data_IF_940414258702
#
_entry.id   IF_940414258702
#
_cell.length_a   1.000
_cell.length_b   1.000
_cell.length_c   1.000
_cell.angle_alpha   90.00
_cell.angle_beta   90.00
_cell.angle_gamma   90.00
#
_symmetry.space_group_name_H-M   'P 1'
#
loop_
_entity.id
_entity.type
_entity.pdbx_description
1 polymer ?
#
# COMPACT_ATOMS: atom_id res chain seq x y z
N UNK A 1 25.33 -11.40 -5.97
CA UNK A 1 25.30 -12.66 -5.24
C UNK A 1 23.65 -13.04 -5.28
N UNK A 2 24.08 -14.70 -5.54
CA UNK A 2 22.24 -14.80 -6.02
C UNK A 2 21.46 -15.29 -4.60
N UNK A 3 20.29 -14.53 -4.68
CA UNK A 3 19.05 -14.61 -3.93
C UNK A 3 18.45 -15.51 -4.35
N UNK A 4 18.17 -16.84 -3.26
CA UNK A 4 17.21 -18.11 -3.73
C UNK A 4 15.59 -17.29 -3.15
N UNK A 5 14.50 -17.70 -3.89
CA UNK A 5 13.21 -17.29 -3.99
C UNK A 5 13.19 -17.83 -1.86
N UNK A 6 13.35 -19.17 -1.88
CA UNK A 6 12.86 -19.37 -0.59
C UNK A 6 13.15 -19.17 0.46
N UNK A 7 14.56 -18.19 0.36
CA UNK A 7 15.30 -17.24 1.42
C UNK A 7 13.91 -16.01 1.62
N UNK A 8 13.01 -15.70 1.01
CA UNK A 8 12.24 -14.54 1.41
C UNK A 8 10.90 -15.37 1.51
N UNK A 9 10.22 -16.68 1.66
CA UNK A 9 9.31 -17.52 1.95
C UNK A 9 9.36 -18.44 3.30
N UNK A 10 8.59 -17.80 4.44
CA UNK A 10 8.52 -18.07 5.89
C UNK A 10 8.35 -19.54 6.38
N UNK A 11 7.86 -20.59 5.24
CA UNK A 11 7.63 -21.77 5.98
C UNK A 11 8.50 -23.03 5.08
N UNK A 12 9.10 -22.68 4.89
CA UNK A 12 10.61 -23.46 4.32
C UNK A 12 10.33 -24.58 3.09
N UNK A 13 9.01 -24.02 2.64
CA UNK A 13 8.05 -24.95 1.74
C UNK A 13 8.24 -23.86 0.58
N UNK A 14 9.36 -24.13 0.20
CA UNK A 14 9.82 -23.17 -0.84
C UNK A 14 10.17 -23.75 -2.17
N UNK A 15 9.17 -23.48 -3.38
CA UNK A 15 10.10 -24.81 -4.59
C UNK A 15 11.15 -24.74 -4.43
N UNK A 16 11.47 -25.94 -5.34
CA UNK A 16 13.00 -26.29 -5.45
C UNK A 16 14.35 -25.47 -5.22
N UNK A 17 15.24 -25.67 -4.83
CA UNK A 17 16.65 -25.19 -4.80
C UNK A 17 16.99 -23.99 -5.99
N UNK A 18 16.16 -24.43 -7.13
CA UNK A 18 16.37 -23.89 -8.76
C UNK A 18 16.18 -22.63 -8.96
N UNK A 19 15.34 -21.97 -8.15
CA UNK A 19 14.99 -20.67 -8.68
C UNK A 19 15.87 -19.78 -8.22
N UNK A 20 16.99 -18.98 -8.41
CA UNK A 20 17.65 -17.99 -8.03
C UNK A 20 16.71 -16.45 -8.66
N UNK A 21 16.79 -16.13 -7.80
CA UNK A 21 16.82 -14.33 -7.51
C UNK A 21 18.13 -13.57 -7.81
N UNK A 22 18.66 -12.87 -8.71
CA UNK A 22 20.24 -12.03 -8.67
C UNK A 22 19.39 -11.21 -8.86
N UNK A 23 20.52 -10.24 -8.51
CA UNK A 23 20.57 -8.90 -8.98
C UNK A 23 20.29 -8.35 -9.83
N UNK A 24 19.21 -8.06 -10.44
CA UNK A 24 19.03 -7.80 -11.92
C UNK A 24 18.26 -8.80 -12.50
N UNK A 25 17.78 -9.14 -13.74
CA UNK A 25 16.92 -9.77 -14.28
C UNK A 25 18.22 -11.34 -14.94
N UNK A 26 17.83 -12.23 -14.44
CA UNK A 26 18.40 -13.70 -14.52
C UNK A 26 18.02 -13.72 -15.61
N UNK A 27 18.47 -14.20 -17.00
CA UNK A 27 18.33 -15.31 -18.00
C UNK A 27 18.42 -16.64 -17.33
N UNK A 28 16.92 -17.42 -17.41
CA UNK A 28 17.02 -18.79 -16.85
C UNK A 28 17.98 -19.19 -18.44
N UNK A 29 18.73 -20.42 -17.80
CA UNK A 29 19.32 -21.07 -18.90
C UNK A 29 17.38 -21.39 -20.07
N UNK A 30 17.77 -20.63 -21.34
CA UNK A 30 16.73 -21.24 -21.90
C UNK A 30 16.08 -19.67 -22.57
N UNK A 31 16.19 -18.74 -21.93
CA UNK A 31 15.90 -17.32 -22.65
C UNK A 31 14.76 -16.71 -21.99
N UNK A 32 14.17 -17.66 -20.74
CA UNK A 32 13.30 -16.86 -20.05
C UNK A 32 13.47 -16.28 -18.91
N UNK A 33 12.98 -14.97 -18.63
CA UNK A 33 13.03 -14.13 -17.67
C UNK A 33 12.18 -14.69 -16.72
N UNK A 34 12.83 -14.87 -14.98
CA UNK A 34 12.70 -14.40 -13.52
C UNK A 34 11.77 -13.20 -13.63
N UNK A 35 10.33 -13.88 -13.29
CA UNK A 35 9.33 -12.79 -12.79
C UNK A 35 10.12 -12.38 -11.32
N UNK A 36 10.72 -12.75 -10.92
CA UNK A 36 10.85 -12.53 -9.21
C UNK A 36 12.15 -11.29 -9.54
N UNK A 37 12.50 -9.74 -8.99
CA UNK A 37 13.16 -9.46 -9.02
C UNK A 37 13.21 -8.82 -7.06
N UNK A 38 14.20 -8.47 -6.84
CA UNK A 38 14.80 -7.98 -6.00
C UNK A 38 14.65 -6.30 -6.18
N UNK A 39 13.84 -5.67 -4.77
CA UNK A 39 13.97 -4.40 -4.72
C UNK A 39 15.41 -3.96 -3.81
N UNK A 40 16.06 -2.67 -4.75
CA UNK A 40 16.90 -2.44 -4.26
C UNK A 40 17.63 -1.07 -3.75
N UNK A 41 17.88 -0.38 -3.29
CA UNK A 41 17.98 0.77 -2.68
C UNK A 41 18.33 1.98 -4.06
N UNK A 42 18.76 1.03 -5.38
CA UNK A 42 19.36 1.72 -6.79
C UNK A 42 18.32 1.98 -7.82
N UNK A 43 17.30 1.32 -7.44
CA UNK A 43 16.05 1.18 -7.75
C UNK A 43 15.12 2.29 -7.31
N UNK A 44 15.34 2.58 -5.99
CA UNK A 44 14.38 3.46 -5.00
C UNK A 44 14.77 4.36 -5.68
N UNK A 45 16.17 4.81 -5.58
CA UNK A 45 16.99 6.29 -5.98
C UNK A 45 16.60 6.64 -7.47
N UNK A 46 16.26 5.55 -8.31
CA UNK A 46 16.09 5.84 -9.85
C UNK A 46 14.92 6.07 -9.66
N UNK A 47 13.60 5.55 -9.01
CA UNK A 47 12.24 5.89 -9.40
C UNK A 47 11.97 7.05 -8.41
N UNK A 48 12.44 7.07 -7.48
CA UNK A 48 12.34 8.35 -6.62
C UNK A 48 12.37 9.90 -6.70
N UNK A 49 11.24 10.97 -7.00
CA UNK A 49 11.36 12.50 -7.52
C UNK A 49 11.40 12.82 -6.30
N UNK A 50 12.53 14.26 -7.04
CA UNK A 50 12.74 14.83 -5.49
C UNK A 50 12.07 16.13 -5.82
N UNK A 51 11.24 16.61 -4.82
CA UNK A 51 10.78 17.97 -5.01
C UNK A 51 11.87 19.25 -5.50
N UNK A 52 11.34 19.99 -6.27
CA UNK A 52 11.92 20.75 -7.08
C UNK A 52 11.31 22.55 -6.40
N UNK A 53 12.10 23.38 -6.61
CA UNK A 53 11.64 24.66 -6.56
C UNK A 53 10.68 25.13 -7.16
N UNK A 54 9.63 26.43 -6.45
CA UNK A 54 8.75 26.99 -7.10
C UNK A 54 7.33 26.07 -7.56
N UNK A 55 7.55 25.09 -6.58
CA UNK A 55 6.02 24.06 -6.88
C UNK A 55 5.18 24.68 -5.34
N UNK A 56 4.01 23.90 -5.59
CA UNK A 56 2.86 24.42 -4.30
C UNK A 56 2.20 23.32 -3.89
N UNK A 57 1.21 22.87 -2.97
CA UNK A 57 0.24 21.76 -2.32
C UNK A 57 0.16 21.16 -3.88
N UNK A 58 -0.72 21.96 -4.29
CA UNK A 58 -1.30 21.17 -5.36
C UNK A 58 -0.49 20.41 -6.64
N UNK A 59 0.51 20.37 -6.51
CA UNK A 59 1.64 19.98 -7.18
C UNK A 59 2.04 18.58 -6.98
N UNK A 60 1.87 18.28 -5.35
CA UNK A 60 1.86 17.09 -4.58
C UNK A 60 0.96 16.48 -4.66
N UNK A 61 -0.39 16.68 -4.95
CA UNK A 61 -1.64 16.45 -5.38
C UNK A 61 -3.12 16.35 -4.56
N UNK A 62 -3.75 15.80 -4.40
CA UNK A 62 -4.80 15.81 -3.32
C UNK A 62 -5.23 14.40 -2.85
N UNK A 63 -5.17 14.02 -2.24
CA UNK A 63 -5.47 12.38 -1.57
C UNK A 63 -7.21 12.45 -0.75
N UNK A 64 -7.82 11.45 -1.10
CA UNK A 64 -8.78 11.31 -0.42
C UNK A 64 -8.77 9.95 0.29
N UNK A 65 -9.00 9.37 1.70
CA UNK A 65 -8.75 8.63 2.74
C UNK A 65 -10.05 8.01 3.06
N UNK A 66 -11.36 7.15 2.46
CA UNK A 66 -12.39 6.47 3.16
C UNK A 66 -11.79 5.76 4.10
N UNK A 67 -11.97 5.87 5.59
CA UNK A 67 -11.30 5.49 6.88
C UNK A 67 -12.60 5.54 7.99
N UNK A 68 -11.59 4.78 8.92
CA UNK A 68 -12.19 4.95 10.47
C UNK A 68 -13.96 3.96 9.96
N UNK A 69 -14.33 3.71 11.58
CA UNK A 69 -15.79 4.10 12.32
C UNK A 69 -15.43 3.86 13.75
N UNK A 70 -16.69 4.34 14.23
CA UNK A 70 -16.68 4.68 15.31
C UNK A 70 -15.64 4.25 16.34
N UNK A 71 -15.36 2.43 16.41
CA UNK A 71 -13.95 2.00 17.37
C UNK A 71 -13.15 2.04 16.46
N UNK A 72 -12.97 2.51 14.91
CA UNK A 72 -11.75 2.20 14.28
C UNK A 72 -10.70 3.17 14.13
N UNK A 73 -11.20 4.35 14.38
CA UNK A 73 -10.76 6.22 13.90
C UNK A 73 -9.12 6.42 13.58
N UNK A 74 -8.57 5.20 14.90
CA UNK A 74 -7.25 5.28 14.58
C UNK A 74 -6.66 4.44 13.82
N UNK A 75 -6.94 4.08 12.89
CA UNK A 75 -6.77 3.69 11.58
C UNK A 75 -6.96 5.00 10.75
N UNK A 76 -7.86 5.51 10.22
CA UNK A 76 -8.38 6.70 9.84
C UNK A 76 -6.67 7.93 9.90
N UNK A 77 -7.12 8.19 10.99
CA UNK A 77 -5.86 8.92 11.57
C UNK A 77 -4.07 8.66 11.39
N UNK A 78 -4.26 7.30 11.34
CA UNK A 78 -2.99 6.86 10.50
C UNK A 78 -2.45 6.87 9.11
N UNK A 79 -3.73 6.69 8.80
CA UNK A 79 -3.61 6.22 7.06
C UNK A 79 -3.21 7.86 6.52
N UNK A 80 -3.80 9.08 7.27
CA UNK A 80 -3.55 10.11 6.91
C UNK A 80 -2.53 11.07 7.10
N UNK A 81 -1.71 10.54 8.61
CA UNK A 81 -0.72 10.73 8.36
C UNK A 81 0.31 10.24 8.11
N UNK A 82 -0.11 9.20 7.55
CA UNK A 82 1.00 8.69 6.73
C UNK A 82 0.84 9.42 5.30
N UNK A 83 -0.22 9.68 4.38
CA UNK A 83 -0.15 10.02 3.67
C UNK A 83 0.26 11.62 3.87
N UNK A 84 0.67 12.42 4.45
CA UNK A 84 1.04 13.27 4.99
C UNK A 84 2.20 13.77 4.41
N UNK A 85 3.02 12.73 5.86
CA UNK A 85 4.44 12.04 6.08
C UNK A 85 5.03 11.65 4.55
N UNK A 86 3.94 10.83 4.22
CA UNK A 86 4.13 10.43 2.44
C UNK A 86 4.44 11.87 1.51
N UNK A 87 4.23 12.65 1.66
CA UNK A 87 4.25 13.83 1.08
C UNK A 87 3.15 14.43 0.16
N UNK A 88 2.28 13.91 -0.07
CA UNK A 88 1.09 14.55 -0.76
C UNK A 88 0.86 15.74 0.13
N UNK A 89 0.41 16.53 -0.80
CA UNK A 89 0.11 18.10 -1.11
C UNK A 89 -1.18 18.27 0.09
N UNK A 90 -1.71 17.75 -0.22
CA UNK A 90 -3.30 17.73 0.54
C UNK A 90 -4.01 16.58 0.61
N UNK A 91 -4.29 16.15 2.15
CA UNK A 91 -5.09 14.98 2.07
C UNK A 91 -6.26 14.94 2.70
N UNK A 92 -7.57 15.22 2.60
CA UNK A 92 -8.81 14.70 3.00
C UNK A 92 -9.70 12.79 3.78
N UNK A 93 -9.97 12.96 4.75
CA UNK A 93 -10.07 12.07 5.61
C UNK A 93 -11.34 12.07 5.47
N UNK A 94 -12.22 10.94 4.89
CA UNK A 94 -13.81 11.06 4.80
C UNK A 94 -13.98 9.84 6.30
N UNK A 95 -14.68 10.39 6.86
CA UNK A 95 -14.86 9.33 8.22
C UNK A 95 -16.31 9.96 9.33
N UNK A 96 -16.51 9.06 9.32
CA UNK A 96 -17.68 9.90 10.57
C UNK A 96 -17.79 10.70 11.50
N UNK A 97 -18.41 11.59 11.93
CA UNK A 97 -18.31 13.06 12.40
C UNK A 97 -17.64 12.95 13.42
N UNK A 98 -18.06 12.05 14.05
CA UNK A 98 -17.89 11.68 15.72
C UNK A 98 -16.16 11.62 15.88
N UNK A 99 -15.53 11.46 14.99
CA UNK A 99 -14.34 11.38 14.50
C UNK A 99 -13.39 12.80 14.12
N UNK A 100 -14.50 13.81 14.04
CA UNK A 100 -13.38 15.11 13.44
C UNK A 100 -12.87 15.69 14.88
N UNK A 101 -12.89 15.71 16.04
CA UNK A 101 -12.39 16.24 17.08
C UNK A 101 -11.08 15.36 17.13
N UNK A 102 -11.01 13.65 17.32
CA UNK A 102 -9.67 13.00 16.82
C UNK A 102 -8.94 13.54 15.85
N UNK A 103 -9.34 13.46 15.00
CA UNK A 103 -8.68 13.48 13.71
C UNK A 103 -8.18 15.62 13.44
N UNK A 104 -8.72 16.31 14.05
CA UNK A 104 -8.03 17.80 14.60
C UNK A 104 -7.38 18.13 15.24
N UNK A 105 -7.47 17.29 16.51
CA UNK A 105 -6.11 17.00 17.68
C UNK A 105 -4.91 16.26 17.43
N UNK A 106 -5.37 15.18 16.46
CA UNK A 106 -4.25 14.19 16.11
C UNK A 106 -2.95 15.17 15.02
N UNK A 107 -3.84 15.11 13.97
CA UNK A 107 -3.46 15.93 12.61
C UNK A 107 -4.43 17.38 11.67
N UNK A 108 -4.23 18.09 12.06
CA UNK A 108 -4.79 19.80 12.23
C UNK A 108 -4.72 19.80 10.42
N UNK A 109 -3.59 19.61 10.07
CA UNK A 109 -3.54 19.51 8.67
C UNK A 109 -4.26 18.83 7.45
N UNK A 110 -4.95 17.74 8.28
CA UNK A 110 -5.84 16.83 7.18
C UNK A 110 -7.06 17.43 7.22
N UNK A 111 -7.91 17.40 6.03
CA UNK A 111 -9.17 18.21 5.63
C UNK A 111 -10.33 17.13 6.39
N UNK A 112 -11.40 17.33 6.60
CA UNK A 112 -12.29 16.76 6.88
C UNK A 112 -13.65 16.42 5.46
N UNK A 113 -14.01 15.15 5.56
CA UNK A 113 -15.21 15.00 4.68
C UNK A 113 -16.06 13.99 5.52
N UNK A 114 -17.17 14.56 5.61
CA UNK A 114 -18.65 13.78 6.62
C UNK A 114 -18.95 13.03 5.75
N UNK A 115 -18.78 11.54 6.59
CA UNK A 115 -19.22 10.25 5.53
C UNK A 115 -20.70 10.21 5.41
N UNK A 116 -21.32 11.27 5.85
CA UNK A 116 -22.64 11.37 5.78
C UNK A 116 -23.15 12.22 4.38
N UNK A 117 -22.28 12.61 4.52
CA UNK A 117 -22.02 14.20 3.13
C UNK A 117 -21.37 12.87 1.62
N UNK A 118 -20.90 11.90 1.80
CA UNK A 118 -20.54 11.39 0.84
C UNK A 118 -21.00 11.10 -0.54
N UNK A 119 -22.35 10.17 -0.36
CA UNK A 119 -23.22 10.79 -1.45
C UNK A 119 -23.68 11.92 -1.64
N UNK A 120 -23.30 12.83 -1.17
CA UNK A 120 -24.09 13.98 -2.17
C UNK A 120 -22.78 15.14 -2.69
N UNK A 121 -21.97 14.64 -2.44
CA UNK A 121 -20.23 15.24 -2.31
C UNK A 121 -20.31 14.30 -4.61
N UNK A 122 -20.27 15.22 -5.30
CA UNK A 122 -20.19 14.63 -6.68
C UNK A 122 -19.08 14.83 -7.18
N UNK A 123 -17.96 15.48 -6.31
CA UNK A 123 -16.61 16.25 -7.23
C UNK A 123 -15.18 15.22 -6.84
N UNK A 124 -15.53 14.15 -7.13
CA UNK A 124 -13.67 13.39 -6.99
C UNK A 124 -13.10 14.08 -7.97
N UNK A 125 -13.46 14.57 -8.53
CA UNK A 125 -11.67 14.86 -9.43
C UNK A 125 -10.87 16.05 -8.91
N UNK A 126 -11.00 16.63 -8.03
CA UNK A 126 -9.84 17.10 -7.44
C UNK A 126 -9.29 16.13 -6.50
N UNK A 127 -9.88 14.98 -6.58
CA UNK A 127 -8.97 13.87 -5.90
C UNK A 127 -7.73 13.38 -7.05
N UNK A 128 -6.75 12.89 -7.06
CA UNK A 128 -5.63 12.27 -7.42
C UNK A 128 -5.49 10.94 -7.50
N UNK A 129 -5.47 10.57 -5.71
CA UNK A 129 -5.66 9.32 -5.45
C UNK A 129 -6.97 9.27 -4.12
N UNK A 130 -7.55 8.01 -4.13
CA UNK A 130 -8.21 7.52 -3.56
C UNK A 130 -7.94 6.10 -2.64
N UNK A 131 -8.45 6.13 -1.31
CA UNK A 131 -8.12 5.29 -1.04
C UNK A 131 -9.33 4.82 -0.35
N UNK A 132 -9.51 3.08 0.44
CA UNK A 132 -10.88 2.72 0.82
C UNK A 132 -10.53 1.75 1.53
N UNK A 133 -10.45 1.81 3.10
CA UNK A 133 -10.69 0.30 3.72
C UNK A 133 -10.49 0.46 5.52
N UNK A 134 -8.93 1.35 5.23
CA UNK A 134 -8.70 1.19 7.26
C UNK A 134 -9.60 1.38 7.97
N UNK A 135 -10.02 0.32 8.47
CA UNK A 135 -10.50 0.41 9.65
C UNK A 135 -12.22 1.00 9.37
N UNK A 136 -12.76 0.86 8.20
CA UNK A 136 -13.74 1.08 7.67
C UNK A 136 -15.12 0.72 8.79
N UNK A 137 -15.15 -0.42 9.05
CA UNK A 137 -15.93 -1.40 9.20
C UNK A 137 -16.90 -2.18 7.94
N UNK A 138 -17.86 -2.88 8.09
CA UNK A 138 -18.36 -3.98 7.34
C UNK A 138 -20.21 -3.46 6.96
N UNK A 139 -20.45 -2.20 7.38
CA UNK A 139 -21.69 -1.67 7.34
C UNK A 139 -22.52 -1.33 6.32
N UNK A 140 -23.99 -1.25 6.00
CA UNK A 140 -24.57 -1.13 4.83
C UNK A 140 -24.08 0.06 4.08
N UNK A 141 -23.46 1.73 5.24
CA UNK A 141 -23.00 2.34 4.65
C UNK A 141 -21.55 2.25 3.88
N UNK A 142 -20.66 1.24 4.87
CA UNK A 142 -19.34 0.81 3.94
C UNK A 142 -19.56 0.27 2.62
N UNK A 143 -20.31 -0.39 2.99
CA UNK A 143 -20.74 -1.23 1.67
C UNK A 143 -21.38 -0.04 0.45
N UNK A 144 -22.01 1.14 0.99
CA UNK A 144 -22.78 1.77 -0.10
C UNK A 144 -21.73 2.63 -0.72
N UNK A 145 -21.02 2.95 0.44
CA UNK A 145 -19.45 4.12 0.03
C UNK A 145 -18.68 3.50 -1.45
N UNK A 146 -18.33 1.81 -0.77
CA UNK A 146 -17.42 1.19 -1.67
C UNK A 146 -18.46 0.96 -3.07
N UNK A 147 -19.24 0.56 -3.06
CA UNK A 147 -20.06 0.44 -4.25
C UNK A 147 -19.76 2.02 -5.65
N UNK A 148 -20.16 2.59 -4.66
CA UNK A 148 -19.86 4.24 -5.24
C UNK A 148 -18.54 4.44 -5.64
N UNK A 149 -17.23 4.19 -4.91
CA UNK A 149 -16.03 4.73 -5.16
C UNK A 149 -15.56 3.00 -6.73
N UNK A 150 -16.11 2.69 -6.41
CA UNK A 150 -15.87 0.98 -7.93
C UNK A 150 -16.92 1.60 -8.99
N UNK A 151 -17.72 2.39 -8.82
CA UNK A 151 -19.04 2.62 -10.04
C UNK A 151 -17.96 4.31 -10.33
N UNK A 152 -16.86 5.13 -9.83
CA UNK A 152 -15.56 6.08 -10.67
C UNK A 152 -15.03 5.36 -11.91
N UNK A 153 -14.84 4.16 -12.01
CA UNK A 153 -14.27 3.61 -12.60
C UNK A 153 -12.50 3.85 -12.63
N UNK A 154 -12.37 4.64 -11.34
CA UNK A 154 -10.86 5.23 -11.06
C UNK A 154 -9.83 4.45 -10.43
N UNK A 155 -8.58 3.76 -10.61
CA UNK A 155 -7.64 3.34 -9.80
C UNK A 155 -8.45 3.87 -8.25
N UNK A 156 -8.03 2.57 -7.48
CA UNK A 156 -8.22 3.02 -5.83
C UNK A 156 -7.14 2.04 -5.35
N UNK A 157 -6.76 2.59 -3.92
CA UNK A 157 -5.98 1.98 -2.79
C UNK A 157 -6.91 1.25 -1.87
N UNK A 158 -7.45 -0.44 -2.11
CA UNK A 158 -8.01 -0.95 -1.31
C UNK A 158 -7.08 -1.44 -0.52
N UNK A 159 -7.44 -1.64 0.91
CA UNK A 159 -6.92 -2.18 2.28
C UNK A 159 -7.82 -2.71 3.10
N UNK A 160 -7.82 -3.30 4.01
CA UNK A 160 -8.36 -3.91 5.41
C UNK A 160 -9.99 -4.11 5.13
N UNK A 161 -10.74 -3.86 5.82
CA UNK A 161 -12.05 -4.04 5.53
C UNK A 161 -13.02 -3.73 4.19
N UNK A 162 -12.38 -3.10 3.14
CA UNK A 162 -12.24 -2.46 1.76
C UNK A 162 -12.17 -3.77 1.20
N UNK A 163 -11.07 -4.98 1.43
CA UNK A 163 -10.63 -5.85 0.96
C UNK A 163 -11.91 -6.86 1.41
N UNK A 164 -11.98 -6.62 2.17
CA UNK A 164 -13.28 -7.64 3.25
C UNK A 164 -14.24 -7.79 2.91
N UNK A 165 -14.77 -6.19 1.91
CA UNK A 165 -16.07 -6.72 1.14
C UNK A 165 -15.97 -6.64 -0.27
N UNK A 166 -15.20 -6.87 -0.54
CA UNK A 166 -14.76 -6.89 -1.84
C UNK A 166 -15.15 -8.84 -2.11
N UNK A 167 -14.07 -9.13 -0.73
CA UNK A 167 -13.86 -11.12 -0.46
C UNK A 167 -15.76 -11.30 -0.38
N UNK A 168 -16.66 -10.62 0.27
CA UNK A 168 -17.57 -10.90 0.37
C UNK A 168 -18.76 -11.16 -1.27
N UNK A 169 -18.20 -10.61 -2.40
CA UNK A 169 -19.20 -10.01 -3.67
C UNK A 169 -17.97 -10.86 -4.25
N UNK A 170 -18.28 -11.98 -5.75
CA UNK A 170 -17.89 -11.75 -6.66
C UNK A 170 -18.13 -10.41 -7.40
N UNK A 171 -19.33 -10.22 -7.60
CA UNK A 171 -19.61 -9.13 -8.48
C UNK A 171 -18.51 -8.00 -8.08
N UNK A 172 -18.27 -7.36 -6.86
CA UNK A 172 -17.49 -6.12 -6.45
C UNK A 172 -16.01 -6.32 -6.81
N UNK A 173 -15.55 -7.51 -6.90
CA UNK A 173 -14.20 -7.75 -7.48
C UNK A 173 -14.08 -7.48 -9.05
N UNK A 174 -15.25 -8.12 -9.56
CA UNK A 174 -15.24 -7.72 -11.09
C UNK A 174 -15.15 -5.99 -11.05
N UNK A 175 -15.75 -5.29 -10.61
CA UNK A 175 -16.03 -3.89 -10.44
C UNK A 175 -15.02 -3.12 -10.10
N UNK A 176 -13.95 -3.57 -9.61
CA UNK A 176 -12.55 -3.22 -8.94
C UNK A 176 -11.91 -2.49 -10.53
N UNK A 177 -11.62 -1.13 -10.47
CA UNK A 177 -10.89 -0.03 -11.53
C UNK A 177 -9.68 -0.97 -11.99
N UNK A 178 -9.24 -0.99 -13.35
CA UNK A 178 -8.04 -1.19 -13.75
C UNK A 178 -6.79 -0.59 -13.10
N UNK A 179 -5.75 -0.69 -12.90
CA UNK A 179 -4.62 0.16 -12.33
C UNK A 179 -4.59 0.77 -10.71
N UNK A 180 -5.85 -0.28 -9.81
CA UNK A 180 -6.35 -0.27 -8.56
C UNK A 180 -5.30 -0.87 -7.80
N UNK A 181 -4.74 -1.08 -6.21
CA UNK A 181 -3.72 -1.50 -5.35
C UNK A 181 -4.48 -2.23 -4.79
N UNK A 182 -4.75 -3.15 -4.69
CA UNK A 182 -5.04 -3.76 -3.42
C UNK A 182 -3.83 -4.66 -2.47
N UNK A 183 -4.39 -4.36 -1.24
CA UNK A 183 -2.90 -4.75 0.00
C UNK A 183 -2.86 -5.52 1.19
N UNK A 184 -3.69 -6.76 0.52
CA UNK A 184 -3.69 -7.75 1.38
C UNK A 184 -2.80 -8.29 2.13
N UNK A 185 -3.03 -8.28 3.28
CA UNK A 185 -2.36 -9.91 4.28
C UNK A 185 -2.35 -11.16 3.96
N UNK A 186 -1.69 -11.52 4.58
CA UNK A 186 -1.84 -13.67 4.12
C UNK A 186 -3.37 -14.13 3.94
N UNK A 187 -4.22 -13.88 5.40
CA UNK A 187 -5.70 -14.04 5.01
C UNK A 187 -6.37 -13.29 4.67
N UNK A 188 -6.07 -12.07 4.45
CA UNK A 188 -7.36 -11.11 3.59
C UNK A 188 -7.07 -11.82 2.26
N UNK A 189 -5.95 -12.72 1.66
CA UNK A 189 -5.49 -12.56 0.29
C UNK A 189 -6.52 -13.86 0.10
N UNK A 190 -6.24 -14.91 1.52
CA UNK A 190 -7.11 -15.91 0.96
C UNK A 190 -8.37 -16.40 0.87
N UNK A 191 -8.63 -15.13 1.88
CA UNK A 191 -10.28 -14.74 1.52
C UNK A 191 -10.49 -14.38 0.45
N UNK A 192 -9.87 -13.61 -0.32
CA UNK A 192 -10.03 -12.72 -1.64
C UNK A 192 -9.90 -13.71 -2.61
N UNK A 193 -9.04 -14.90 -2.62
CA UNK A 193 -8.27 -15.83 -4.21
C UNK A 193 -8.76 -17.31 -3.66
N UNK A 194 -9.11 -17.68 -2.56
CA UNK A 194 -9.19 -19.17 -2.12
C UNK A 194 -7.79 -19.17 -1.51
N UNK A 195 -8.28 -20.25 -0.50
CA UNK A 195 -7.26 -20.94 0.28
C UNK A 195 -6.21 -21.92 -0.44
N UNK A 196 -5.01 -21.47 0.20
CA UNK A 196 -3.43 -21.63 -0.73
C UNK A 196 -2.78 -22.83 0.59
N UNK A 197 -2.68 -24.08 -0.05
CA UNK A 197 -1.16 -24.80 0.68
C UNK A 197 -0.22 -24.64 1.01
N UNK A 198 0.39 -23.46 -0.26
CA UNK A 198 1.74 -22.46 0.20
C UNK A 198 2.30 -21.70 -0.40
N UNK A 199 3.41 -21.06 -0.32
CA UNK A 199 3.51 -19.47 -0.38
C UNK A 199 3.83 -19.74 -2.33
N UNK A 200 4.06 -20.77 -2.51
CA UNK A 200 4.67 -20.45 -4.12
C UNK A 200 2.78 -20.59 -5.02
N UNK A 201 2.05 -21.51 -4.10
CA UNK A 201 0.32 -21.32 -5.34
C UNK A 201 -0.66 -20.03 -4.38
N UNK A 202 0.14 -19.06 -3.67
CA UNK A 202 -0.30 -17.74 -3.12
C UNK A 202 0.37 -17.13 -4.90
N UNK A 203 1.47 -17.28 -4.34
CA UNK A 203 2.28 -16.29 -5.62
C UNK A 203 1.58 -16.13 -7.19
N UNK A 204 1.13 -17.71 -7.74
CA UNK A 204 0.69 -18.17 -8.85
C UNK A 204 -0.41 -17.29 -9.02
N UNK A 205 -1.07 -17.70 -7.87
CA UNK A 205 -2.65 -17.04 -7.96
C UNK A 205 -2.27 -15.80 -7.96
N UNK A 206 -1.45 -15.09 -7.45
CA UNK A 206 -1.28 -13.34 -7.52
C UNK A 206 -1.03 -13.02 -8.81
N UNK A 207 0.03 -14.00 -9.03
CA UNK A 207 -0.12 -13.03 -10.94
C UNK A 207 -1.07 -13.67 -11.66
N UNK A 208 -1.60 -14.56 -11.74
CA UNK A 208 -2.92 -14.96 -12.48
C UNK A 208 -3.96 -13.61 -12.10
N UNK A 209 -4.33 -13.53 -11.11
CA UNK A 209 -5.66 -12.40 -10.78
C UNK A 209 -4.99 -11.30 -10.92
N UNK A 210 -3.92 -10.82 -10.50
CA UNK A 210 -3.63 -9.25 -10.98
C UNK A 210 -3.29 -9.37 -12.30
N UNK A 211 -2.88 -9.96 -13.24
CA UNK A 211 -2.83 -10.11 -14.69
C UNK A 211 -4.81 -10.00 -15.24
N UNK A 212 -5.06 -10.82 -14.58
CA UNK A 212 -7.14 -11.00 -15.16
C UNK A 212 -7.44 -9.66 -14.02
N UNK A 213 -7.12 -8.87 -13.42
CA UNK A 213 -8.01 -7.90 -13.28
C UNK A 213 -7.29 -6.53 -13.52
N UNK A 214 -5.86 -6.46 -14.09
CA UNK A 214 -5.03 -5.52 -14.22
C UNK A 214 -4.75 -4.68 -13.01
N UNK A 215 -4.30 -5.11 -11.71
CA UNK A 215 -4.11 -4.45 -10.73
C UNK A 215 -2.50 -4.61 -10.35
N UNK A 216 -2.57 -3.95 -9.49
CA UNK A 216 -1.25 -3.95 -8.32
C UNK A 216 -1.79 -5.17 -7.22
N UNK A 217 -1.05 -6.15 -6.83
CA UNK A 217 -1.45 -6.63 -5.81
C UNK A 217 -0.32 -6.37 -4.44
N UNK A 218 -0.02 -6.10 -3.27
CA UNK A 218 0.69 -6.22 -2.03
C UNK A 218 0.62 -6.67 -1.14
N UNK A 219 1.35 -8.57 -1.37
CA UNK A 219 0.88 -9.32 -0.30
C UNK A 219 1.77 -8.80 0.44
N UNK A 220 1.19 -8.96 2.08
CA UNK A 220 1.56 -8.20 3.28
C UNK A 220 2.42 -9.20 3.50
N UNK A 221 3.87 -9.50 4.14
CA UNK A 221 4.28 -10.82 5.23
C UNK A 221 5.27 -10.09 5.60
N UNK A 222 6.27 -11.52 6.14
CA UNK A 222 7.99 -10.65 6.30
C UNK A 222 8.62 -9.98 5.36
N UNK A 223 8.45 -10.33 4.27
CA UNK A 223 8.95 -9.67 2.79
C UNK A 223 7.38 -9.51 1.97
N UNK A 224 7.45 -8.18 1.71
CA UNK A 224 6.44 -7.87 0.99
C UNK A 224 6.50 -8.05 -0.17
N UNK A 225 5.60 -8.50 -1.03
CA UNK A 225 5.62 -9.11 -2.37
C UNK A 225 4.72 -8.07 -3.36
N UNK A 226 5.05 -7.49 -4.32
CA UNK A 226 4.30 -6.58 -5.40
C UNK A 226 4.14 -7.29 -6.63
N UNK A 227 3.20 -7.41 -7.44
CA UNK A 227 2.82 -8.52 -7.82
C UNK A 227 2.10 -6.98 -9.21
N UNK A 228 2.42 -7.42 -10.28
CA UNK A 228 2.15 -6.17 -11.09
C UNK A 228 1.38 -7.04 -12.38
N UNK A 229 0.72 -6.68 -12.75
CA UNK A 229 -0.41 -7.11 -14.42
C UNK A 229 0.67 -7.30 -15.61
N UNK A 230 2.07 -7.39 -15.76
CA UNK A 230 2.49 -7.45 -16.41
C UNK A 230 3.39 -8.93 -16.05
N UNK A 231 2.86 -9.67 -14.93
CA UNK A 231 3.40 -10.53 -14.57
C UNK A 231 5.07 -10.37 -14.06
N UNK A 232 5.51 -9.34 -12.74
CA UNK A 232 6.76 -9.26 -12.20
C UNK A 232 5.95 -9.34 -10.44
N UNK A 233 6.85 -10.01 -9.99
CA UNK A 233 7.15 -10.19 -8.34
C UNK A 233 8.18 -9.31 -8.12
N UNK A 234 7.75 -8.09 -7.49
CA UNK A 234 9.03 -7.12 -6.83
C UNK A 234 8.93 -8.08 -5.28
N UNK A 235 10.22 -8.00 -5.09
CA UNK A 235 10.27 -8.36 -3.20
C UNK A 235 11.05 -7.26 -2.61
N UNK A 236 10.27 -6.78 -1.87
CA UNK A 236 10.72 -5.99 -1.21
C UNK A 236 11.07 -6.55 0.22
N UNK A 237 12.94 -6.11 0.52
CA UNK A 237 13.31 -6.73 1.87
C UNK A 237 13.46 -5.81 3.07
N UNK A 238 13.16 -4.62 2.95
CA UNK A 238 12.93 -4.34 3.91
C UNK A 238 11.74 -3.97 5.34
N UNK A 239 12.05 -4.24 6.12
CA UNK A 239 11.51 -4.28 7.31
C UNK A 239 11.68 -4.90 8.40
N UNK A 240 11.41 -5.00 9.82
CA UNK A 240 12.03 -5.27 11.17
C UNK A 240 10.80 -6.26 11.93
N UNK A 241 11.29 -6.80 12.53
CA UNK A 241 10.21 -7.79 13.84
C UNK A 241 9.37 -6.72 14.67
N UNK A 242 10.33 -5.43 15.02
CA UNK A 242 9.88 -4.66 15.76
C UNK A 242 8.61 -3.82 15.17
N UNK A 243 8.35 -4.14 13.90
CA UNK A 243 7.04 -3.40 13.49
C UNK A 243 5.88 -4.54 13.60
N UNK A 244 6.10 -5.62 14.00
CA UNK A 244 4.96 -6.27 14.16
C UNK A 244 3.54 -5.92 15.34
N UNK A 245 3.40 -4.86 15.26
CA UNK A 245 2.15 -4.16 15.96
C UNK A 245 0.96 -3.54 14.82
N UNK A 246 -0.32 -3.11 15.81
CA UNK A 246 -1.48 -3.04 14.79
C UNK A 246 -1.16 -1.63 14.31
N UNK A 247 -1.82 -1.36 13.27
CA UNK A 247 -2.41 -0.10 12.48
C UNK A 247 -0.55 0.22 11.18
N UNK A 248 0.10 -0.70 11.30
CA UNK A 248 1.36 -0.91 10.26
C UNK A 248 0.63 -0.67 8.72
N UNK A 249 -0.27 -1.51 9.08
CA UNK A 249 -1.00 -1.20 7.26
C UNK A 249 -1.68 -0.40 7.08
N UNK A 250 -2.12 0.37 7.94
CA UNK A 250 -2.89 1.47 7.38
C UNK A 250 -1.92 2.41 7.66
N UNK A 251 -0.32 2.81 7.93
CA UNK A 251 0.31 3.06 7.29
C UNK A 251 0.88 2.89 6.18
N UNK A 252 1.06 1.73 5.89
CA UNK A 252 1.70 1.47 4.22
C UNK A 252 0.28 2.12 3.34
N UNK A 253 -0.90 1.65 3.48
CA UNK A 253 -2.24 2.27 2.70
C UNK A 253 -1.86 3.88 2.59
N UNK A 254 -1.98 4.60 3.64
CA UNK A 254 -1.57 6.21 3.74
C UNK A 254 -0.62 6.56 2.32
N UNK A 255 0.95 5.70 2.78
CA UNK A 255 1.90 5.92 1.81
C UNK A 255 1.93 5.89 0.45
N UNK A 256 1.36 4.55 0.02
CA UNK A 256 0.52 4.16 -1.47
C UNK A 256 -0.05 5.26 -1.86
N UNK A 257 -0.93 5.35 -1.00
CA UNK A 257 -1.93 6.66 -1.50
C UNK A 257 -1.05 8.15 -1.56
N UNK A 258 -0.33 8.40 -1.49
CA UNK A 258 0.75 9.79 -1.25
C UNK A 258 1.36 9.78 -2.34
N UNK A 259 1.61 8.61 -2.92
CA UNK A 259 2.46 8.60 -3.97
C UNK A 259 1.89 8.54 -4.97
N UNK A 260 0.28 7.63 -5.10
CA UNK A 260 -0.31 7.68 -5.99
C UNK A 260 -0.87 9.49 -6.33
N UNK A 261 -1.04 10.14 -5.42
CA UNK A 261 -1.53 11.86 -5.29
C UNK A 261 -0.63 12.18 -5.93
N UNK A 262 0.69 12.00 -5.97
CA UNK A 262 2.07 12.97 -6.21
C UNK A 262 2.24 12.65 -7.72
N UNK A 263 1.44 11.52 -8.49
CA UNK A 263 1.52 10.93 -9.54
C UNK A 263 2.24 10.03 -10.08
N UNK A 264 2.62 9.16 -9.36
CA UNK A 264 3.49 8.38 -9.35
C UNK A 264 2.43 6.87 -9.89
N UNK A 265 2.70 5.79 -11.13
CA UNK A 265 2.30 5.06 -11.37
C UNK A 265 1.85 4.16 -10.19
N UNK A 266 0.91 3.53 -10.26
CA UNK A 266 0.49 1.91 -8.96
C UNK A 266 1.47 1.55 -8.93
N UNK A 267 2.39 1.04 -9.99
CA UNK A 267 3.77 -0.10 -9.78
C UNK A 267 4.96 0.85 -8.81
N UNK A 268 5.12 2.19 -9.26
CA UNK A 268 6.11 2.92 -8.70
C UNK A 268 5.53 3.37 -7.47
N UNK A 269 4.54 3.62 -6.88
CA UNK A 269 3.67 3.74 -5.91
C UNK A 269 3.84 2.66 -4.29
N UNK A 270 3.79 1.51 -5.01
CA UNK A 270 3.58 0.54 -4.31
C UNK A 270 4.86 0.41 -3.78
N UNK A 271 5.96 0.61 -4.66
CA UNK A 271 7.66 0.05 -4.13
C UNK A 271 8.45 0.86 -3.29
N UNK A 272 7.91 2.39 -4.02
CA UNK A 272 8.59 3.18 -3.06
C UNK A 272 8.10 3.05 -1.99
N UNK A 273 6.19 2.99 -1.08
CA UNK A 273 5.71 3.02 -0.25
C UNK A 273 6.26 1.75 0.07
N UNK A 274 6.47 0.61 -0.42
CA UNK A 274 6.32 -0.55 0.80
C UNK A 274 8.01 -0.85 1.08
N UNK A 275 9.26 0.06 -0.08
CA UNK A 275 10.60 0.42 1.12
C UNK A 275 10.55 1.08 1.71
N UNK A 276 9.95 2.32 1.48
CA UNK A 276 10.24 3.27 2.48
C UNK A 276 9.44 3.20 4.55
N UNK A 277 8.37 2.27 4.13
CA UNK A 277 7.90 1.58 5.25
C UNK A 277 8.52 0.83 5.98
N UNK A 278 9.14 -0.01 4.81
CA UNK A 278 10.47 -0.90 5.99
C UNK A 278 11.35 -0.62 5.86
N UNK A 279 11.77 0.25 5.44
CA UNK A 279 13.36 0.96 5.53
C UNK A 279 13.02 1.70 7.09
N UNK A 280 12.13 2.83 6.93
CA UNK A 280 11.99 3.81 8.12
C UNK A 280 11.19 2.59 9.46
N UNK A 281 11.09 1.34 9.58
CA UNK A 281 10.72 0.28 10.46
C UNK A 281 12.49 0.02 10.85
N UNK A 282 13.45 0.01 10.37
CA UNK A 282 14.61 -0.93 10.16
C UNK A 282 15.32 -0.33 10.94
N UNK A 283 15.52 1.44 10.24
CA UNK A 283 15.85 2.61 10.85
C UNK A 283 15.63 2.73 12.72
N UNK A 284 14.40 2.88 12.88
CA UNK A 284 13.73 2.70 14.43
C UNK A 284 14.22 1.61 14.93
N UNK A 285 14.06 -0.02 14.17
CA UNK A 285 14.60 -0.68 15.51
C UNK A 285 15.59 -0.75 15.74
N UNK A 286 16.48 -0.10 15.12
CA UNK A 286 18.15 -0.17 16.01
C UNK A 286 18.57 0.71 17.32
N UNK A 287 17.37 1.02 17.64
CA UNK A 287 17.34 1.96 19.14
C UNK A 287 16.08 1.80 19.69
N UNK A 288 15.04 0.72 18.75
CA UNK A 288 13.67 0.53 19.56
C UNK A 288 13.38 -0.65 19.90
N UNK A 289 12.93 -0.97 20.75
CA UNK A 289 12.98 -2.85 20.62
C UNK A 289 10.93 -3.20 20.18
N UNK A 290 10.45 -2.46 20.23
CA UNK A 290 9.22 -2.06 19.00
C UNK A 290 8.64 -1.34 19.07
N UNK A 291 8.82 -0.79 17.47
CA UNK A 291 7.83 0.39 16.38
C UNK A 291 6.30 0.63 16.50
N UNK A 292 5.91 1.64 17.09
CA UNK A 292 4.39 2.09 16.77
C UNK A 292 4.29 2.45 15.19
N UNK A 293 3.37 2.12 15.02
CA UNK A 293 2.88 2.63 13.43
C UNK A 293 2.74 4.26 13.23
N UNK A 294 2.66 5.51 14.17
CA UNK A 294 2.64 6.65 14.59
C UNK A 294 4.29 7.36 13.83
N UNK A 295 5.39 6.54 15.22
CA UNK A 295 6.61 6.73 14.96
C UNK A 295 7.12 6.44 13.88
N UNK A 296 6.40 5.29 13.33
CA UNK A 296 7.16 4.83 11.65
C UNK A 296 6.79 5.43 10.85
N UNK A 297 5.32 6.08 10.36
CA UNK A 297 5.29 7.26 9.74
C UNK A 297 5.59 8.93 10.19
N UNK A 298 6.11 8.86 10.96
CA UNK A 298 6.85 10.27 11.31
C UNK A 298 8.68 9.65 10.81
N UNK A 299 8.75 8.48 10.44
CA UNK A 299 10.12 8.36 10.52
C UNK A 299 10.79 8.38 8.85
N UNK A 300 9.46 8.00 8.13
CA UNK A 300 9.42 8.18 6.62
C UNK A 300 9.78 9.39 6.21
N UNK A 301 9.63 10.37 6.39
CA UNK A 301 9.92 12.10 5.39
C UNK A 301 11.82 11.35 5.73
N UNK A 302 12.41 11.71 7.10
CA UNK A 302 13.41 11.72 7.86
C UNK A 302 14.37 10.43 6.84
N UNK A 303 13.38 9.19 7.04
CA UNK A 303 14.84 8.30 6.00
C UNK A 303 14.80 8.72 4.29
N UNK A 304 13.67 8.94 3.74
CA UNK A 304 13.88 9.58 2.54
C UNK A 304 14.79 10.83 2.64
N UNK A 305 14.90 11.20 3.07
CA UNK A 305 16.20 12.15 3.37
C UNK A 305 17.49 12.22 3.25
N UNK A 306 17.88 11.29 3.91
CA UNK A 306 18.83 10.23 4.63
C UNK A 306 19.37 9.43 3.16
N UNK A 307 18.30 8.90 2.83
CA UNK A 307 18.62 7.63 1.47
C UNK A 307 19.09 9.04 0.76
N UNK A 308 18.19 10.07 0.15
CA UNK A 308 18.39 11.09 -0.95
C UNK A 308 19.91 11.90 -0.93
N UNK A 309 20.29 11.76 -0.05
CA UNK A 309 21.55 12.64 0.47
C UNK A 309 22.39 11.91 0.21
N UNK A 310 22.54 10.41 0.37
CA UNK A 310 23.66 9.99 0.04
C UNK A 310 24.18 10.31 -1.66
N UNK A 311 25.18 10.93 -2.24
CA UNK A 311 25.90 10.72 -3.02
C UNK A 311 26.43 9.43 -2.98
N UNK A 312 25.99 9.22 -4.51
CA UNK A 312 26.49 7.68 -5.19
C UNK A 312 27.24 8.04 -5.52
#
# INVERSE_FOLDING_TARGET
MAIYLNAFLPDGNAAEPSELVSEGLTKSEGGHFSPYQLVTAADIRSAFRLRVPFTHKGTYGHALIVAGAINTMGAAILSNAACIYGGAGLSTACIPDTGLIALNTAFPEVMFLSRADFHVQQEFDQYKAIAVGPGLGKSDDALGILKQLLGLRRPLVIDADGLQLLADSEELMQLVPEGSILTPHVKEFDRLFGEHSSWKARLDTSLKEAKRLKIIIVLKNEFTFIITPESQVLINPTGSPAMAQGGMGDVLTGLITAYVAQGYDARGAAMLACYFHGLAGDELSESMFNVNALQLAAQVPKTIKKMMSVKS
#
